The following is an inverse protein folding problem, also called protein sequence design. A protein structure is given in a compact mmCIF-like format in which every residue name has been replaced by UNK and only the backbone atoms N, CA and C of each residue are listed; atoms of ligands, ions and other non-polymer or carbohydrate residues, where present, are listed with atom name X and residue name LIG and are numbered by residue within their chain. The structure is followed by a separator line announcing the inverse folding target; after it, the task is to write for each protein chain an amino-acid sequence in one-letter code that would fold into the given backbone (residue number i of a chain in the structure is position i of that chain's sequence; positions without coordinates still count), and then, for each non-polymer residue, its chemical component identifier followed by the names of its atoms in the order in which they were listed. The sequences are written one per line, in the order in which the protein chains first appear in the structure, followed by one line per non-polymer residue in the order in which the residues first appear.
data_IF_020583121466
#
_entry.id   IF_020583121466
#
_cell.length_a   1.000
_cell.length_b   1.000
_cell.length_c   1.000
_cell.angle_alpha   90.00
_cell.angle_beta   90.00
_cell.angle_gamma   90.00
#
_symmetry.space_group_name_H-M   'P 1'
#
loop_
_entity.id
_entity.type
_entity.pdbx_description
1 polymer ?
#
# COMPACT_ATOMS: atom_id res chain seq x y z
N UNK A 1 3.36 -31.19 10.23
CA UNK A 1 2.59 -29.98 9.87
C UNK A 1 2.37 -29.54 8.20
N UNK A 2 1.43 -28.36 8.39
CA UNK A 2 1.12 -28.50 7.04
C UNK A 2 1.19 -27.35 6.70
N UNK A 3 1.84 -27.23 5.28
CA UNK A 3 1.80 -26.03 4.69
C UNK A 3 0.80 -25.06 4.23
N UNK A 4 0.54 -23.77 4.32
CA UNK A 4 -0.41 -23.04 3.07
C UNK A 4 0.63 -21.96 2.33
N UNK A 5 0.29 -22.18 0.99
CA UNK A 5 0.87 -21.06 0.60
C UNK A 5 -0.06 -20.19 0.07
N UNK A 6 -0.10 -18.90 -0.07
CA UNK A 6 -0.41 -18.14 0.27
C UNK A 6 -0.32 -16.67 -1.08
N UNK A 7 -0.63 -17.13 -2.45
CA UNK A 7 -0.61 -16.13 -3.53
C UNK A 7 -0.86 -14.69 -2.92
N UNK A 8 -0.22 -13.45 -3.30
CA UNK A 8 -0.67 -12.31 -3.29
C UNK A 8 -0.86 -11.92 -1.81
N UNK A 9 -0.11 -12.41 -0.85
CA UNK A 9 -0.06 -12.62 0.43
C UNK A 9 0.29 -10.76 1.08
N UNK A 10 0.95 -10.01 0.15
CA UNK A 10 1.85 -8.77 0.39
C UNK A 10 1.41 -7.42 -1.17
N UNK A 11 1.06 -6.65 -0.97
CA UNK A 11 1.58 -5.49 -1.97
C UNK A 11 2.90 -5.21 -2.35
N UNK A 12 3.36 -5.28 -3.72
CA UNK A 12 4.88 -5.17 -4.18
C UNK A 12 4.77 -3.72 -4.43
N UNK A 13 5.65 -2.34 -4.20
CA UNK A 13 5.87 -1.35 -4.89
C UNK A 13 7.26 -1.57 -5.52
N UNK A 14 7.06 -1.30 -6.95
CA UNK A 14 8.12 -1.25 -7.68
C UNK A 14 8.41 0.80 -8.20
N UNK A 15 8.88 1.36 -8.31
CA UNK A 15 9.09 2.78 -9.17
C UNK A 15 7.17 3.17 -9.97
N UNK A 16 6.76 2.10 -10.91
CA UNK A 16 5.34 2.72 -11.21
C UNK A 16 4.36 2.33 -10.12
N UNK A 17 4.11 1.92 -8.95
CA UNK A 17 3.45 1.21 -8.09
C UNK A 17 2.17 2.59 -8.12
N UNK A 18 2.86 3.73 -7.82
CA UNK A 18 1.88 5.27 -7.22
C UNK A 18 1.15 5.18 -8.69
N UNK A 19 1.84 5.34 -9.78
CA UNK A 19 1.51 5.96 -11.31
C UNK A 19 -0.27 4.54 -11.12
N UNK A 20 0.06 3.44 -11.22
CA UNK A 20 -0.49 2.93 -11.54
C UNK A 20 -1.81 2.33 -10.75
N UNK A 21 -1.36 2.56 -9.33
CA UNK A 21 -2.65 2.77 -8.54
C UNK A 21 -3.35 3.96 -8.70
N UNK A 22 -3.22 5.04 -8.91
CA UNK A 22 -3.82 6.46 -9.18
C UNK A 22 -4.16 5.80 -10.69
N UNK A 23 -3.95 5.76 -11.17
CA UNK A 23 -4.25 5.09 -12.99
C UNK A 23 -6.01 4.56 -12.38
N UNK A 24 -5.91 3.52 -11.74
CA UNK A 24 -6.74 2.76 -10.82
C UNK A 24 -8.04 3.08 -10.54
N UNK A 25 -7.72 4.05 -9.79
CA UNK A 25 -8.62 4.53 -9.00
C UNK A 25 -9.11 6.07 -10.00
N UNK A 26 -8.66 6.76 -10.85
CA UNK A 26 -9.17 7.79 -11.58
C UNK A 26 -10.50 6.98 -12.43
N UNK A 27 -10.04 5.66 -12.73
CA UNK A 27 -10.89 4.49 -13.79
C UNK A 27 -11.92 4.11 -13.19
N UNK A 28 -11.87 4.06 -12.00
CA UNK A 28 -12.96 3.71 -10.85
C UNK A 28 -14.20 4.35 -10.51
N UNK A 29 -13.13 5.74 -10.12
CA UNK A 29 -14.31 6.95 -10.09
C UNK A 29 -14.72 7.49 -11.60
N UNK A 30 -14.48 7.38 -12.31
CA UNK A 30 -14.83 7.64 -13.83
C UNK A 30 -16.10 6.50 -14.66
N UNK A 31 -15.63 5.41 -14.27
CA UNK A 31 -16.06 4.35 -14.72
C UNK A 31 -17.44 3.54 -13.78
N UNK A 32 -16.83 3.45 -12.82
CA UNK A 32 -17.47 2.24 -11.79
C UNK A 32 -17.57 3.15 -9.94
N UNK A 33 -18.36 4.09 -10.31
CA UNK A 33 -18.32 5.05 -8.72
C UNK A 33 -18.86 4.16 -7.71
N UNK A 34 -20.19 3.28 -8.36
CA UNK A 34 -20.37 2.35 -6.66
C UNK A 34 -19.24 1.15 -6.87
N UNK A 35 -18.08 0.92 -6.97
CA UNK A 35 -16.92 0.18 -6.69
C UNK A 35 -16.24 0.52 -5.85
N UNK A 36 -15.79 0.37 -4.28
CA UNK A 36 -15.27 1.03 -3.46
C UNK A 36 -14.18 -0.24 -3.31
N UNK A 37 -12.52 0.78 -3.23
CA UNK A 37 -11.35 0.07 -2.63
C UNK A 37 -11.27 -0.29 -1.19
N UNK A 38 -10.85 -1.00 -0.40
CA UNK A 38 -10.67 -1.25 0.74
C UNK A 38 -9.56 -2.25 1.10
N UNK A 39 -9.05 -2.22 2.25
CA UNK A 39 -8.50 -2.91 2.79
C UNK A 39 -6.76 -3.13 1.83
N UNK A 40 -6.41 -4.27 2.24
CA UNK A 40 -4.27 -3.69 2.36
C UNK A 40 -4.74 -4.55 0.38
N UNK A 41 -5.33 -5.52 -0.23
CA UNK A 41 -5.38 -5.33 -1.60
C UNK A 41 -6.18 -4.81 -2.45
N UNK A 42 -7.15 -4.45 -1.65
CA UNK A 42 -7.97 -3.62 -2.56
C UNK A 42 -7.49 -2.31 -2.40
N UNK A 43 -6.83 -1.36 -1.76
CA UNK A 43 -6.15 -0.03 -1.74
C UNK A 43 -4.71 -0.40 -2.33
N UNK A 44 -4.41 -1.66 -2.86
CA UNK A 44 -2.87 -1.85 -2.75
C UNK A 44 -1.66 -1.24 -1.58
N UNK A 45 -1.80 -1.44 -0.55
CA UNK A 45 -1.54 -0.65 0.31
C UNK A 45 -1.03 -1.91 1.79
N UNK A 46 0.15 -1.18 2.59
CA UNK A 46 0.89 -2.64 3.21
C UNK A 46 -0.18 -2.67 4.79
N UNK A 47 -1.50 -2.85 4.82
CA UNK A 47 -2.63 -2.61 5.64
C UNK A 47 -2.32 -3.65 6.79
N UNK A 48 -2.33 -3.48 8.05
CA UNK A 48 -2.83 -4.88 9.08
C UNK A 48 -4.31 -4.82 8.92
N UNK A 49 -4.70 -5.94 9.77
CA UNK A 49 -6.13 -5.61 10.05
C UNK A 49 -6.97 -5.52 10.09
N UNK A 50 -6.63 -4.26 11.48
CA UNK A 50 -7.46 -3.02 11.98
C UNK A 50 -7.65 -2.27 11.50
N UNK A 51 -6.33 -1.99 10.45
CA UNK A 51 -6.96 -0.54 9.60
C UNK A 51 -6.67 -1.38 8.41
N UNK A 52 -7.24 -2.46 7.93
CA UNK A 52 -8.35 -2.57 6.91
C UNK A 52 -9.73 -3.29 7.01
N UNK A 53 -9.72 -3.28 8.42
CA UNK A 53 -11.21 -3.37 8.87
C UNK A 53 -11.98 -1.95 9.10
N UNK A 54 -11.03 -0.97 9.62
CA UNK A 54 -11.65 0.14 9.44
C UNK A 54 -11.68 1.01 8.11
N UNK A 55 -10.90 0.64 7.18
CA UNK A 55 -11.06 1.28 6.17
C UNK A 55 -12.27 0.55 5.06
N UNK A 56 -13.12 -0.95 5.72
CA UNK A 56 -14.27 -1.45 5.25
C UNK A 56 -15.32 -0.57 6.43
N UNK A 57 -15.28 -0.39 7.03
CA UNK A 57 -16.14 0.58 8.06
C UNK A 57 -16.45 1.57 7.89
N UNK A 58 -15.46 2.49 7.55
CA UNK A 58 -15.96 4.23 7.02
C UNK A 58 -16.35 4.10 5.60
N UNK A 59 -15.77 2.74 4.88
CA UNK A 59 -16.42 2.75 3.20
C UNK A 59 -18.48 2.32 3.42
N UNK A 60 -18.21 1.32 4.57
CA UNK A 60 -19.67 0.91 4.47
C UNK A 60 -20.64 2.33 4.92
N UNK A 61 -20.29 3.11 6.21
CA UNK A 61 -21.21 3.95 6.24
C UNK A 61 -21.09 4.93 5.74
N UNK A 62 -19.92 5.73 4.86
CA UNK A 62 -19.92 6.38 3.16
C UNK A 62 -21.50 5.97 2.28
N UNK A 63 -21.57 4.74 2.28
CA UNK A 63 -22.79 3.73 1.32
C UNK A 63 -23.76 4.37 2.26
N UNK A 64 -23.83 3.54 3.39
CA UNK A 64 -25.23 3.61 4.03
C UNK A 64 -25.71 5.21 5.09
N UNK A 65 -25.02 5.83 4.73
CA UNK A 65 -24.88 7.39 5.76
C UNK A 65 -25.18 8.68 4.31
N UNK A 66 -24.09 8.07 3.58
CA UNK A 66 -24.24 9.46 2.49
C UNK A 66 -22.59 9.71 3.37
N UNK A 67 -22.37 9.84 4.26
CA UNK A 67 -21.22 10.04 4.86
C UNK A 67 -19.94 10.67 3.59
N UNK A 68 -18.76 11.45 4.20
CA UNK A 68 -17.96 11.14 2.88
C UNK A 68 -16.27 11.33 3.75
N UNK A 69 -16.15 10.04 4.45
CA UNK A 69 -14.80 9.51 4.93
C UNK A 69 -13.52 9.68 3.81
N UNK A 70 -12.75 9.78 4.09
CA UNK A 70 -11.85 10.02 2.87
C UNK A 70 -11.22 8.49 3.89
N UNK A 71 -11.23 7.59 2.43
CA UNK A 71 -10.75 6.15 2.79
C UNK A 71 -9.33 5.73 3.02
N UNK A 72 -8.59 6.65 1.99
CA UNK A 72 -7.61 6.74 1.49
C UNK A 72 -6.33 8.08 2.81
N UNK A 73 -6.97 8.36 3.49
CA UNK A 73 -6.38 9.26 4.82
C UNK A 73 -6.14 7.86 5.78
N UNK A 74 -6.96 6.81 5.80
CA UNK A 74 -6.69 5.78 6.83
C UNK A 74 -5.14 5.67 6.64
N UNK A 75 -4.06 6.05 7.68
CA UNK A 75 -3.08 5.83 7.46
C UNK A 75 -2.46 4.49 8.37
N UNK A 76 -1.59 4.10 8.34
CA UNK A 76 -1.07 2.80 8.22
C UNK A 76 0.13 2.66 9.33
N UNK A 77 0.44 3.90 9.36
CA UNK A 77 1.89 3.88 10.28
C UNK A 77 2.18 4.79 11.41
N UNK A 78 0.79 5.31 11.71
CA UNK A 78 0.18 6.07 12.91
C UNK A 78 0.58 5.18 13.83
N UNK A 79 0.13 3.78 14.12
CA UNK A 79 0.38 2.99 15.05
C UNK A 79 1.87 2.24 15.02
N UNK A 80 2.46 2.30 13.86
CA UNK A 80 3.75 1.96 13.83
C UNK A 80 4.78 2.66 15.17
N UNK A 81 4.63 3.83 15.30
CA UNK A 81 4.95 4.60 16.43
C UNK A 81 4.51 4.62 17.97
N UNK A 82 3.86 3.44 18.58
CA UNK A 82 3.55 3.15 19.56
C UNK A 82 5.15 2.24 19.99
N UNK A 83 6.09 2.49 20.45
CA UNK A 83 7.17 2.01 21.20
C UNK A 83 8.07 2.57 20.22
N UNK A 84 9.08 3.37 20.18
CA UNK A 84 10.54 3.53 20.23
C UNK A 84 10.45 5.00 20.84
N UNK A 85 10.91 4.25 22.46
CA UNK A 85 11.90 5.21 22.85
C UNK A 85 13.42 4.67 22.63
N UNK A 86 13.26 6.17 21.98
CA UNK A 86 14.75 6.46 21.72
C UNK A 86 16.47 6.01 22.65
N UNK A 87 16.96 4.93 22.09
CA UNK A 87 18.35 5.28 22.67
C UNK A 87 19.51 5.16 21.48
N UNK A 88 20.37 5.98 21.29
CA UNK A 88 20.71 6.72 20.34
C UNK A 88 22.46 5.84 20.35
N UNK A 89 22.80 5.39 19.26
CA UNK A 89 23.80 5.80 19.14
C UNK A 89 24.35 5.33 17.24
N UNK A 90 25.28 6.03 17.02
CA UNK A 90 25.97 6.57 15.90
C UNK A 90 26.75 5.50 14.71
N UNK A 91 26.86 5.71 13.54
CA UNK A 91 27.60 5.19 12.72
C UNK A 91 27.33 5.01 11.10
N UNK A 92 27.97 6.06 10.47
CA UNK A 92 28.61 6.07 8.97
C UNK A 92 27.75 5.62 7.81
N UNK A 93 27.25 7.42 7.17
CA UNK A 93 27.74 7.34 5.71
C UNK A 93 27.36 7.10 4.18
N UNK A 94 27.01 7.00 3.25
CA UNK A 94 25.49 7.79 2.43
C UNK A 94 25.32 7.46 1.39
N UNK A 95 24.53 6.99 0.93
CA UNK A 95 24.19 7.03 -0.23
C UNK A 95 22.85 7.86 -0.47
N UNK A 96 22.70 8.56 -1.49
CA UNK A 96 21.15 9.59 -1.51
C UNK A 96 19.85 8.74 -1.51
N UNK A 97 19.87 8.45 -0.49
CA UNK A 97 18.30 8.13 -0.18
C UNK A 97 17.37 9.75 0.08
N UNK A 98 16.56 10.24 -0.37
CA UNK A 98 15.55 11.30 -0.07
C UNK A 98 15.41 11.44 1.27
N UNK A 99 15.46 12.72 2.08
CA UNK A 99 15.29 12.51 3.56
C UNK A 99 13.57 12.52 3.99
N UNK A 100 13.64 11.43 3.57
CA UNK A 100 11.50 11.17 3.84
C UNK A 100 11.06 9.97 5.13
N UNK A 101 11.72 10.06 5.94
CA UNK A 101 11.18 9.32 7.81
C UNK A 101 10.67 8.25 7.98
N UNK A 102 11.12 7.31 6.67
CA UNK A 102 10.38 6.11 6.87
C UNK A 102 9.12 6.15 6.76
N UNK A 103 8.46 6.76 5.99
CA UNK A 103 7.28 6.87 5.56
C UNK A 103 6.25 6.38 4.12
N UNK A 104 6.74 5.35 3.77
CA UNK A 104 6.72 4.56 2.89
C UNK A 104 7.00 3.16 3.03
N UNK A 105 6.63 1.81 2.42
CA UNK A 105 7.42 0.93 1.76
C UNK A 105 8.12 1.09 1.12
N UNK A 106 9.73 0.33 0.95
CA UNK A 106 10.94 0.84 -0.23
C UNK A 106 10.07 0.18 -1.29
N UNK A 107 10.44 1.17 -1.98
CA UNK A 107 10.21 0.72 -3.68
C UNK A 107 11.10 0.45 -4.49
N UNK A 108 11.11 -0.18 -5.37
CA UNK A 108 12.25 -1.03 -5.32
C UNK A 108 12.20 -1.03 -7.43
N UNK A 109 13.37 -0.50 -7.96
CA UNK A 109 13.42 -0.28 -9.03
C UNK A 109 13.00 -1.61 -10.04
N UNK A 110 12.73 -1.49 -11.03
CA UNK A 110 12.41 -3.11 -11.56
C UNK A 110 13.61 -3.76 -12.49
N UNK A 111 14.40 -3.30 -12.77
CA UNK A 111 15.78 -3.53 -12.91
C UNK A 111 16.80 -4.49 -11.93
N UNK A 112 15.77 -4.20 -10.55
CA UNK A 112 16.76 -5.00 -9.52
C UNK A 112 16.13 -6.86 -9.73
N UNK A 113 15.36 -6.82 -10.26
CA UNK A 113 14.56 -7.91 -10.76
C UNK A 113 15.23 -8.20 -12.25
N UNK A 114 15.25 -9.85 -12.23
CA UNK A 114 16.03 -10.58 -13.73
C UNK A 114 14.45 -10.52 -14.38
N UNK A 115 14.80 -10.63 -15.52
CA UNK A 115 14.19 -10.57 -16.46
C UNK A 115 12.32 -11.29 -16.78
N UNK A 116 12.72 -12.45 -15.94
CA UNK A 116 11.93 -13.43 -15.95
C UNK A 116 10.86 -13.09 -14.78
N UNK A 117 11.37 -11.90 -14.06
CA UNK A 117 10.50 -11.74 -12.87
C UNK A 117 8.99 -11.38 -13.56
N UNK A 118 7.84 -11.55 -12.91
CA UNK A 118 6.57 -10.72 -13.49
C UNK A 118 6.28 -9.36 -13.22
N UNK A 119 6.84 -8.79 -12.95
CA UNK A 119 6.69 -6.89 -13.21
C UNK A 119 7.41 -6.52 -14.48
N UNK A 120 8.53 -7.43 -14.85
CA UNK A 120 9.03 -7.36 -16.42
C UNK A 120 8.32 -7.83 -17.19
N UNK A 121 7.49 -8.81 -17.13
CA UNK A 121 6.18 -9.70 -17.73
C UNK A 121 4.97 -8.13 -18.60
N UNK A 122 5.16 -7.55 -19.77
CA UNK A 122 4.16 -6.62 -20.36
C UNK A 122 3.00 -7.59 -19.53
N UNK A 123 1.80 -6.72 -19.24
CA UNK A 123 1.03 -7.23 -18.69
C UNK A 123 0.35 -7.64 -19.79
N UNK A 124 -0.21 -8.89 -19.79
CA UNK A 124 -1.44 -9.59 -20.70
C UNK A 124 -2.66 -8.52 -21.55
N UNK A 125 -2.12 -8.24 -22.83
CA UNK A 125 -3.31 -7.03 -22.92
C UNK A 125 -4.68 -7.92 -23.14
#
# INVERSE_FOLDING_TARGET
GYVVRMPKAYPFYDEHYKANVANIVEWLDACAPNVHPVGRNGMHRYNNQDHSMYTAMLTAENIATGSHHDVWSVNVEEEYHETASVDETEGDNPSVGTRGTGRDAPVIAREHYGDEHPINRAAAG
#
